data_IF_364818777223
#
_entry.id   IF_364818777223
#
_cell.length_a   1.000
_cell.length_b   1.000
_cell.length_c   1.000
_cell.angle_alpha   90.00
_cell.angle_beta   90.00
_cell.angle_gamma   90.00
#
_symmetry.space_group_name_H-M   'P 1'
#
loop_
_entity.id
_entity.type
_entity.pdbx_description
1 polymer ?
#
# COMPACT_ATOMS: atom_id res chain seq x y z
N UNK A 1 18.03 -0.63 1.43
CA UNK A 1 16.82 -1.58 0.92
C UNK A 1 15.83 -0.98 -0.33
N UNK A 2 15.76 -1.32 -1.14
CA UNK A 2 14.59 -1.06 -2.11
C UNK A 2 13.23 -0.80 -1.98
N UNK A 3 13.06 0.01 -2.19
CA UNK A 3 11.11 -0.29 -2.13
C UNK A 3 10.85 0.68 -3.01
N UNK A 4 9.30 0.22 -3.37
CA UNK A 4 8.57 0.59 -4.47
C UNK A 4 6.95 1.30 -3.87
N UNK A 5 6.50 2.70 -4.18
CA UNK A 5 5.07 2.34 -3.16
C UNK A 5 4.05 2.53 -4.59
N UNK A 6 2.84 1.67 -5.05
CA UNK A 6 2.03 1.87 -5.80
C UNK A 6 0.43 2.57 -5.09
N UNK A 7 0.41 3.59 -5.91
CA UNK A 7 -1.26 4.58 -5.32
C UNK A 7 -1.89 4.35 -7.14
N UNK A 8 -2.88 4.44 -6.18
CA UNK A 8 -4.07 4.31 -7.83
C UNK A 8 -4.23 2.69 -8.27
N UNK A 9 -4.81 2.91 -9.44
CA UNK A 9 -5.03 1.99 -10.28
C UNK A 9 -5.91 0.79 -9.95
N UNK A 10 -6.51 -0.29 -10.22
CA UNK A 10 -7.61 -1.26 -9.72
C UNK A 10 -8.04 -1.08 -7.70
N UNK A 11 -8.84 -1.28 -8.00
CA UNK A 11 -8.94 -0.83 -6.30
C UNK A 11 -9.36 -2.22 -5.72
N UNK A 12 -9.41 -3.53 -6.23
CA UNK A 12 -8.79 -4.65 -6.04
C UNK A 12 -7.33 -4.99 -5.60
N UNK A 13 -6.43 -4.01 -6.13
CA UNK A 13 -5.16 -4.31 -5.55
C UNK A 13 -4.73 -3.76 -3.91
N UNK A 14 -5.47 -2.40 -3.74
CA UNK A 14 -5.63 -2.00 -2.19
C UNK A 14 -6.02 -3.05 -1.51
N UNK A 15 -6.93 -3.41 -2.01
CA UNK A 15 -7.87 -4.44 -0.86
C UNK A 15 -6.85 -5.26 -0.74
N UNK A 16 -6.06 -6.20 -1.74
CA UNK A 16 -5.73 -7.29 -1.48
C UNK A 16 -4.31 -7.33 -0.95
N UNK A 17 -3.83 -5.80 -1.31
CA UNK A 17 -3.03 -5.40 -0.33
C UNK A 17 -3.06 -5.79 1.49
N UNK A 18 -4.33 -5.55 2.05
CA UNK A 18 -5.06 -5.68 3.04
C UNK A 18 -4.87 -7.22 3.76
N UNK A 19 -5.21 -8.24 2.64
CA UNK A 19 -5.47 -9.14 3.21
C UNK A 19 -4.85 -10.36 4.11
N UNK A 20 -5.18 -10.64 5.27
CA UNK A 20 -4.38 -11.56 5.92
C UNK A 20 -3.83 -13.08 4.97
N UNK A 21 -2.77 -13.22 3.86
CA UNK A 21 -2.56 -13.89 3.23
C UNK A 21 -1.85 -15.28 3.65
N UNK A 22 -1.51 -16.34 4.21
CA UNK A 22 -0.64 -16.93 4.16
C UNK A 22 0.94 -16.79 3.40
N UNK A 23 2.13 -16.94 4.02
CA UNK A 23 3.60 -16.51 3.51
C UNK A 23 3.86 -16.76 2.16
N UNK A 24 3.31 -17.74 1.41
CA UNK A 24 3.10 -17.96 0.44
C UNK A 24 2.38 -17.47 -0.73
N UNK A 25 2.08 -16.76 -0.14
CA UNK A 25 0.32 -16.38 -1.25
C UNK A 25 0.78 -14.46 -1.45
N UNK A 26 1.16 -14.91 -2.69
CA UNK A 26 1.65 -12.98 -2.96
C UNK A 26 0.07 -12.55 -2.55
N UNK A 27 0.00 -11.05 -2.65
CA UNK A 27 -1.45 -10.49 -3.14
C UNK A 27 -1.83 -10.08 -3.91
N UNK A 28 -0.80 -10.04 -5.02
CA UNK A 28 -0.80 -10.12 -6.17
C UNK A 28 -1.81 -11.00 -7.08
N UNK A 29 -1.32 -12.26 -6.67
CA UNK A 29 -2.01 -13.76 -6.57
C UNK A 29 -3.67 -13.61 -6.48
N UNK A 30 -3.50 -13.08 -5.19
CA UNK A 30 -5.53 -12.77 -4.65
C UNK A 30 -6.29 -11.74 -5.92
N UNK A 31 -5.63 -10.59 -5.64
CA UNK A 31 -5.78 -9.78 -6.95
C UNK A 31 -6.30 -10.38 -7.89
N UNK A 32 -5.19 -11.33 -9.12
CA UNK A 32 -5.80 -11.35 -10.03
C UNK A 32 -6.58 -12.81 -10.02
N UNK A 33 -6.82 -13.50 -8.90
CA UNK A 33 -8.33 -14.44 -8.75
C UNK A 33 -9.54 -13.60 -8.62
N UNK A 34 -9.53 -12.86 -7.79
CA UNK A 34 -10.64 -11.91 -7.84
C UNK A 34 -11.33 -11.51 -8.80
N UNK A 35 -10.10 -11.11 -9.57
CA UNK A 35 -10.67 -9.50 -11.09
C UNK A 35 -10.40 -11.03 -12.06
N UNK A 36 -10.39 -12.36 -12.09
CA UNK A 36 -10.34 -12.97 -12.76
C UNK A 36 -9.58 -13.13 -13.95
N UNK A 37 -8.06 -11.91 -13.54
CA UNK A 37 -7.53 -12.07 -14.69
C UNK A 37 -6.15 -11.07 -14.15
N UNK A 38 -5.14 -11.63 -14.54
CA UNK A 38 -3.69 -11.34 -13.85
C UNK A 38 -3.52 -10.25 -13.97
N UNK A 39 -2.88 -9.50 -12.89
CA UNK A 39 -2.05 -8.32 -12.59
C UNK A 39 -1.04 -8.07 -13.42
N UNK A 40 -1.10 -7.47 -14.44
CA UNK A 40 0.38 -6.76 -15.39
C UNK A 40 1.67 -6.01 -14.52
N UNK A 41 2.71 -6.52 -14.18
CA UNK A 41 3.57 -5.98 -13.56
C UNK A 41 4.68 -5.17 -15.00
N UNK A 42 5.25 -4.25 -14.61
CA UNK A 42 6.17 -3.36 -14.92
C UNK A 42 7.23 -3.05 -13.94
N UNK A 43 8.61 -3.57 -14.43
CA UNK A 43 10.08 -2.87 -13.70
C UNK A 43 9.98 -1.49 -13.67
N UNK A 44 10.15 -1.35 -12.13
CA UNK A 44 10.97 -0.02 -11.76
C UNK A 44 12.04 0.47 -12.48
N UNK A 45 12.05 2.07 -12.72
CA UNK A 45 12.80 2.74 -13.25
C UNK A 45 14.00 2.74 -12.65
N UNK A 46 14.30 2.78 -11.35
CA UNK A 46 15.54 3.15 -10.34
C UNK A 46 15.92 1.85 -9.66
N UNK A 47 15.17 0.36 -10.01
CA UNK A 47 16.14 -0.24 -9.07
C UNK A 47 15.18 -1.58 -9.59
N UNK A 48 14.90 -3.00 -9.49
CA UNK A 48 14.60 -4.67 -9.40
C UNK A 48 13.16 -4.50 -9.39
N UNK A 49 12.49 -4.09 -8.52
CA UNK A 49 11.72 -3.94 -8.44
C UNK A 49 10.40 -4.02 -9.35
N UNK A 50 9.51 -4.98 -9.23
CA UNK A 50 7.82 -4.95 -10.51
C UNK A 50 6.98 -3.94 -9.44
N UNK A 51 6.35 -3.40 -10.44
CA UNK A 51 5.06 -2.96 -9.76
C UNK A 51 3.69 -3.29 -10.70
N UNK A 52 2.86 -2.62 -10.52
CA UNK A 52 1.69 -3.12 -11.09
C UNK A 52 1.43 -1.92 -12.11
N UNK A 53 1.18 -2.17 -13.59
CA UNK A 53 1.00 -1.30 -14.61
C UNK A 53 0.24 -0.09 -14.97
N UNK A 54 -0.60 -0.84 -13.82
CA UNK A 54 -2.04 0.20 -13.97
C UNK A 54 -2.24 1.36 -12.95
N UNK A 55 -0.80 1.27 -12.10
CA UNK A 55 -1.09 2.01 -10.76
C UNK A 55 -1.17 3.55 -11.41
N UNK A 56 -1.46 4.75 -10.39
CA UNK A 56 -1.80 5.68 -11.13
C UNK A 56 -0.28 6.70 -10.67
N UNK A 57 0.30 6.17 -9.68
CA UNK A 57 1.69 6.64 -9.34
C UNK A 57 2.20 5.96 -8.99
N UNK A 58 3.51 5.73 -9.17
CA UNK A 58 4.91 4.81 -8.40
C UNK A 58 6.40 5.55 -8.10
N UNK A 59 5.95 5.39 -6.79
CA UNK A 59 6.97 6.54 -6.04
C UNK A 59 8.09 5.17 -5.72
N UNK A 60 9.30 5.63 -6.06
CA UNK A 60 10.68 4.63 -5.85
C UNK A 60 11.74 5.31 -4.86
N UNK A 61 12.37 4.55 -4.65
CA UNK A 61 13.29 4.64 -3.58
C UNK A 61 14.30 4.00 -2.90
N UNK A 62 14.41 3.86 -1.93
CA UNK A 62 15.12 3.35 -0.49
C UNK A 62 14.95 3.88 0.77
N UNK A 63 14.78 2.61 1.94
CA UNK A 63 15.53 2.68 2.73
C UNK A 63 16.93 2.24 3.34
N UNK A 64 17.55 3.58 4.14
CA UNK A 64 18.85 2.83 4.74
C UNK A 64 18.98 2.56 6.27
N UNK A 65 18.94 1.27 6.03
CA UNK A 65 18.46 0.85 7.45
C UNK A 65 19.55 0.50 8.67
N UNK A 66 20.60 1.25 8.74
CA UNK A 66 21.79 1.83 8.89
C UNK A 66 21.77 3.42 9.46
N UNK A 67 20.73 3.82 8.66
CA UNK A 67 19.93 5.73 8.62
C UNK A 67 19.73 5.78 9.99
N UNK A 68 19.89 6.90 10.97
CA UNK A 68 18.96 7.50 12.16
C UNK A 68 17.62 7.66 12.11
N UNK A 69 16.45 6.91 12.24
CA UNK A 69 15.00 7.03 12.42
C UNK A 69 14.30 8.25 12.41
N UNK A 70 13.61 8.68 12.11
CA UNK A 70 12.60 10.13 11.85
C UNK A 70 11.64 10.02 13.03
N UNK A 71 11.99 11.16 13.85
CA UNK A 71 10.45 11.31 14.71
C UNK A 71 9.15 11.43 13.69
N UNK A 72 8.10 10.50 13.92
CA UNK A 72 7.20 10.68 13.30
C UNK A 72 5.81 10.82 14.31
N UNK A 73 4.48 11.37 13.70
CA UNK A 73 3.70 11.77 14.90
C UNK A 73 3.56 12.73 15.46
N UNK A 74 2.59 12.83 16.33
CA UNK A 74 1.61 11.99 16.63
C UNK A 74 0.19 11.73 15.42
N UNK A 75 -0.35 10.68 15.46
CA UNK A 75 -0.95 10.40 14.42
C UNK A 75 -2.28 9.83 14.30
N UNK A 76 -3.61 10.43 14.23
CA UNK A 76 -4.92 10.30 14.71
C UNK A 76 -5.08 8.71 13.96
N UNK A 77 -5.58 7.66 15.00
CA UNK A 77 -6.07 6.52 14.55
C UNK A 77 -7.16 5.59 14.50
N UNK A 78 -7.11 4.67 14.31
CA UNK A 78 -8.82 3.62 13.96
C UNK A 78 -9.33 3.59 15.01
N UNK A 79 -8.46 3.86 16.35
CA UNK A 79 -8.90 4.08 17.76
C UNK A 79 -10.22 5.20 18.10
N UNK A 80 -9.92 5.88 17.12
CA UNK A 80 -10.43 7.55 17.13
C UNK A 80 -9.84 8.38 18.44
N UNK A 81 -8.35 8.04 18.49
CA UNK A 81 -7.80 8.42 19.22
C UNK A 81 -6.04 8.92 18.54
N UNK A 82 -5.08 9.81 19.35
CA UNK A 82 -3.71 9.79 18.65
C UNK A 82 -3.21 8.45 18.91
N UNK A 83 -2.30 7.75 18.21
CA UNK A 83 -1.25 7.03 18.23
C UNK A 83 -0.01 8.24 18.78
N UNK A 84 0.90 7.94 19.73
CA UNK A 84 1.75 8.38 20.20
C UNK A 84 3.17 8.52 19.46
N UNK A 85 3.98 9.61 19.31
CA UNK A 85 4.92 9.66 18.18
C UNK A 85 6.07 8.95 18.38
N UNK A 86 6.62 8.21 17.47
CA UNK A 86 8.12 7.72 17.43
C UNK A 86 8.70 7.48 16.36
N UNK A 87 10.14 6.94 16.87
CA UNK A 87 10.81 6.58 15.93
C UNK A 87 10.71 5.44 14.45
N UNK A 88 10.72 6.10 13.18
CA UNK A 88 10.61 5.38 12.23
C UNK A 88 11.36 5.56 10.97
N UNK A 89 11.79 4.54 10.32
CA UNK A 89 12.83 4.61 9.09
C UNK A 89 12.29 5.78 7.75
N UNK A 90 13.35 6.40 7.59
CA UNK A 90 13.01 7.20 6.21
C UNK A 90 13.36 6.32 5.07
N UNK A 91 12.10 7.14 4.11
CA UNK A 91 11.90 6.86 3.12
C UNK A 91 12.39 7.83 1.79
N UNK A 92 13.74 7.20 1.37
CA UNK A 92 14.47 8.31 0.29
C UNK A 92 13.87 8.24 -1.10
N UNK A 93 13.07 8.83 -1.79
CA UNK A 93 12.26 9.20 -2.74
C UNK A 93 13.39 9.55 -3.90
N UNK A 94 14.05 8.66 -4.88
CA UNK A 94 15.12 8.55 -6.04
C UNK A 94 14.04 9.30 -7.14
N UNK A 95 12.70 8.92 -7.38
CA UNK A 95 11.61 8.54 -8.74
C UNK A 95 10.26 8.57 -8.09
N UNK A 96 9.99 9.41 -8.74
CA UNK A 96 8.20 9.51 -9.19
C UNK A 96 7.77 9.35 -10.42
N UNK A 97 7.20 8.02 -10.55
CA UNK A 97 6.80 8.29 -12.21
C UNK A 97 4.94 7.93 -12.02
N UNK A 98 3.87 8.46 -12.92
CA UNK A 98 2.64 8.28 -13.04
C UNK A 98 2.01 8.71 -14.67
N UNK A 99 0.53 8.14 -14.41
CA UNK A 99 0.12 8.09 -15.67
C UNK A 99 -0.28 10.23 -16.03
N UNK A 100 -0.44 10.43 -17.46
CA UNK A 100 -1.03 11.63 -17.46
C UNK A 100 -2.24 12.66 -17.10
N UNK A 101 -2.72 11.50 -16.20
CA UNK A 101 -4.72 12.15 -15.76
C UNK A 101 -4.42 11.17 -14.38
N UNK A 102 -3.05 10.98 -13.94
CA UNK A 102 -3.31 10.09 -12.27
C UNK A 102 -4.36 10.69 -11.30
N UNK A 103 -4.93 9.82 -10.55
CA UNK A 103 -5.22 9.87 -9.83
C UNK A 103 -4.89 9.21 -8.29
N UNK A 104 -4.92 10.24 -7.44
CA UNK A 104 -3.99 10.35 -5.92
C UNK A 104 -5.31 9.95 -5.16
N UNK A 105 -5.15 8.53 -4.98
CA UNK A 105 -5.67 8.16 -3.39
C UNK A 105 -5.40 8.74 -2.26
N UNK A 106 -6.65 8.66 -1.59
CA UNK A 106 -6.50 9.27 -0.36
C UNK A 106 -7.41 8.88 0.98
N UNK A 107 -7.50 8.63 1.71
CA UNK A 107 -8.25 7.91 2.97
C UNK A 107 -7.75 8.62 3.86
N UNK A 108 -8.38 8.63 4.98
CA UNK A 108 -8.59 9.05 6.79
C UNK A 108 -8.68 7.80 7.18
N UNK A 109 -8.32 7.95 8.87
CA UNK A 109 -7.88 7.03 9.36
C UNK A 109 -8.90 8.07 10.77
N UNK A 110 -10.06 7.02 11.81
CA UNK A 110 -10.57 8.11 12.72
C UNK A 110 -11.03 7.73 13.81
N UNK A 111 -11.91 7.41 14.26
CA UNK A 111 -13.38 7.33 14.90
C UNK A 111 -14.14 6.63 13.56
N UNK A 112 -14.46 5.38 13.97
CA UNK A 112 -14.76 4.08 13.16
C UNK A 112 -16.65 4.46 13.05
N UNK A 113 -16.86 4.50 11.75
CA UNK A 113 -16.86 3.78 11.12
C UNK A 113 -15.78 4.60 9.78
N UNK A 114 -14.66 4.34 9.13
CA UNK A 114 -14.19 4.50 8.42
C UNK A 114 -13.51 3.82 6.93
N UNK A 115 -12.90 3.80 6.27
CA UNK A 115 -12.72 2.88 4.65
C UNK A 115 -12.03 1.59 5.62
N UNK A 116 -11.06 1.80 6.82
CA UNK A 116 -10.58 0.82 7.04
C UNK A 116 -11.61 -0.35 7.28
N UNK A 117 -12.94 0.18 8.03
CA UNK A 117 -13.54 -0.81 8.71
C UNK A 117 -14.86 -1.56 7.62
N UNK A 118 -14.50 -0.61 6.51
CA UNK A 118 -15.10 -1.58 5.38
C UNK A 118 -14.80 -2.72 4.94
N UNK A 119 -13.13 -2.31 4.97
CA UNK A 119 -12.13 -3.42 4.02
C UNK A 119 -11.95 -4.55 5.24
N UNK A 120 -12.22 -4.65 6.56
CA UNK A 120 -12.39 -5.62 7.29
C UNK A 120 -13.20 -6.05 7.30
N UNK A 121 -14.22 -5.42 7.07
CA UNK A 121 -15.56 -6.24 6.66
C UNK A 121 -15.74 -6.86 5.35
N UNK A 122 -14.93 -6.86 4.27
CA UNK A 122 -14.58 -7.44 3.13
C UNK A 122 -13.94 -8.69 3.35
N UNK A 123 -12.90 -8.36 4.59
CA UNK A 123 -12.03 -9.75 4.47
C UNK A 123 -12.99 -10.85 5.50
N UNK A 124 -13.46 -10.57 6.24
CA UNK A 124 -14.50 -11.02 6.97
C UNK A 124 -15.19 -12.21 6.58
N UNK A 125 -16.06 -11.47 5.60
CA UNK A 125 -16.82 -12.43 4.46
C UNK A 125 -16.45 -12.82 3.61
N UNK A 126 -15.02 -12.62 3.11
CA UNK A 126 -14.36 -13.70 2.20
C UNK A 126 -13.53 -14.48 2.86
N UNK A 127 -13.35 -15.04 3.73
CA UNK A 127 -12.39 -15.46 4.80
C UNK A 127 -13.06 -16.70 5.59
N UNK A 128 -14.44 -16.30 6.30
CA UNK A 128 -15.07 -16.69 7.45
C UNK A 128 -16.19 -17.50 6.91
N UNK A 129 -16.21 -17.15 5.67
CA UNK A 129 -17.71 -17.91 5.17
C UNK A 129 -17.43 -19.29 4.41
#
# INVERSE_FOLDING_TARGET
MPVAVALGGDPVLAYSATAPLPDNIDEYMLAGFIRKRKVNMVKCLTNDLEVPDEADIIIEGYIDPEEELAWEGPFGDHTGFYSLPDWFPKFHVTCITHKKNAVYPATIVGIPPQEDAWIIKATERIFLT
#
